data_IF_910906339871
#
_entry.id   IF_910906339871
#
_cell.length_a   1.000
_cell.length_b   1.000
_cell.length_c   1.000
_cell.angle_alpha   90.00
_cell.angle_beta   90.00
_cell.angle_gamma   90.00
#
_symmetry.space_group_name_H-M   'P 1'
#
loop_
_entity.id
_entity.type
_entity.pdbx_description
1 polymer ?
#
# COMPACT_ATOMS: atom_id res chain seq x y z
N UNK A 1 8.59 -3.48 0.12
CA UNK A 1 8.59 -2.54 1.16
C UNK A 1 9.18 -2.65 2.92
N UNK A 2 8.36 -3.74 3.14
CA UNK A 2 8.49 -4.96 4.82
C UNK A 2 10.04 -5.02 5.03
N UNK A 3 10.80 -5.29 4.00
CA UNK A 3 12.15 -6.14 4.30
C UNK A 3 13.33 -4.79 4.61
N UNK A 4 12.82 -3.93 3.12
CA UNK A 4 14.16 -2.97 2.61
C UNK A 4 13.33 -1.81 2.82
N UNK A 5 12.88 -1.05 4.12
CA UNK A 5 12.25 0.13 4.09
C UNK A 5 13.82 1.42 3.80
N UNK A 6 15.01 1.18 4.21
CA UNK A 6 16.19 2.09 3.65
C UNK A 6 15.92 2.24 2.07
N UNK A 7 15.51 1.29 1.03
CA UNK A 7 15.47 1.51 -0.36
C UNK A 7 15.16 2.82 -0.59
N UNK A 8 14.20 2.94 -0.54
CA UNK A 8 13.45 4.12 -1.02
C UNK A 8 11.86 5.01 0.17
N UNK A 9 11.90 5.68 -0.21
CA UNK A 9 11.11 6.61 0.45
C UNK A 9 9.57 7.04 0.44
N UNK A 10 9.06 6.29 -1.16
CA UNK A 10 7.95 6.78 -2.34
C UNK A 10 7.79 5.47 -2.39
N UNK A 11 6.30 5.17 -2.07
CA UNK A 11 6.00 3.66 -2.63
C UNK A 11 4.65 3.91 -3.20
N UNK A 12 4.22 3.47 -4.43
CA UNK A 12 3.36 2.54 -5.02
C UNK A 12 2.85 1.45 -4.84
N UNK A 13 1.40 1.05 -4.49
CA UNK A 13 1.24 -0.76 -4.86
C UNK A 13 0.15 -0.40 -5.53
N UNK A 14 0.14 -0.43 -7.09
CA UNK A 14 -0.76 -1.01 -7.56
C UNK A 14 -1.43 -2.06 -7.64
N UNK A 15 -2.80 -1.94 -7.00
CA UNK A 15 -3.40 -3.59 -6.91
C UNK A 15 -2.19 -5.02 -6.70
N UNK A 16 -2.29 -4.64 -5.08
CA UNK A 16 -1.10 -5.33 -4.81
C UNK A 16 -1.50 -6.73 -4.08
N UNK A 17 -0.55 -7.42 -4.73
CA UNK A 17 -1.06 -9.31 -4.76
C UNK A 17 -0.96 -9.71 -2.70
N UNK A 18 -2.09 -8.95 -2.03
CA UNK A 18 -1.46 -9.21 -0.90
C UNK A 18 -1.60 -10.61 -0.77
N UNK A 19 -2.75 -11.43 -1.06
CA UNK A 19 -3.13 -12.88 -1.09
C UNK A 19 -1.65 -13.83 -1.53
N UNK A 20 -0.87 -13.43 -2.04
CA UNK A 20 0.31 -13.98 -2.75
C UNK A 20 0.93 -15.03 -1.33
N UNK A 21 1.86 -15.92 -1.54
CA UNK A 21 2.26 -17.22 -1.04
C UNK A 21 1.22 -16.99 0.91
N UNK A 22 0.13 -17.47 0.48
CA UNK A 22 -0.47 -17.41 1.65
C UNK A 22 -0.32 -16.21 2.91
N UNK A 23 -0.82 -15.22 2.04
CA UNK A 23 -0.52 -13.52 2.94
C UNK A 23 0.10 -13.66 3.41
N UNK A 24 1.95 -14.24 3.17
CA UNK A 24 2.91 -13.76 3.36
C UNK A 24 3.18 -12.23 3.79
N UNK A 25 2.79 -11.65 3.52
CA UNK A 25 3.06 -10.19 3.59
C UNK A 25 2.37 -9.53 5.19
N UNK A 26 1.42 -10.13 5.28
CA UNK A 26 1.09 -9.79 6.59
C UNK A 26 2.32 -10.36 7.86
N UNK A 27 2.69 -11.70 7.73
CA UNK A 27 3.21 -12.27 8.33
C UNK A 27 4.85 -10.94 8.59
N UNK A 28 5.52 -10.42 7.49
CA UNK A 28 6.23 -9.75 7.21
C UNK A 28 6.21 -8.30 8.02
N UNK A 29 4.57 -7.87 7.69
CA UNK A 29 4.59 -6.79 8.22
C UNK A 29 4.89 -6.72 9.83
N UNK A 30 4.18 -8.01 10.75
CA UNK A 30 3.74 -8.54 11.79
C UNK A 30 5.49 -8.54 12.46
N UNK A 31 6.10 -8.91 11.77
CA UNK A 31 8.02 -9.05 12.13
C UNK A 31 8.38 -7.75 11.96
N UNK A 32 7.86 -6.90 11.43
CA UNK A 32 8.57 -5.64 10.50
C UNK A 32 7.95 -4.54 11.97
N UNK A 33 6.72 -4.73 12.61
CA UNK A 33 6.19 -4.01 13.70
C UNK A 33 6.67 -4.55 15.17
N UNK A 34 7.32 -5.12 15.53
CA UNK A 34 8.74 -5.63 15.99
C UNK A 34 9.68 -5.27 16.34
N UNK A 35 10.01 -4.36 15.08
CA UNK A 35 11.56 -4.03 15.41
C UNK A 35 11.42 -2.53 16.14
N UNK A 36 12.79 -2.26 16.62
CA UNK A 36 12.87 -1.20 17.28
C UNK A 36 12.96 0.30 16.82
N UNK A 37 12.58 0.19 15.13
CA UNK A 37 12.68 1.32 14.42
C UNK A 37 11.93 0.76 12.65
N UNK A 38 10.81 1.19 12.61
CA UNK A 38 10.21 0.62 11.18
C UNK A 38 11.12 1.95 10.13
N UNK A 39 10.97 3.37 10.37
CA UNK A 39 11.17 4.11 9.58
C UNK A 39 12.55 5.43 9.73
N UNK A 40 13.65 5.20 9.11
CA UNK A 40 14.98 6.15 9.04
C UNK A 40 14.19 7.52 8.35
N UNK A 41 13.86 7.33 7.82
CA UNK A 41 13.29 8.66 7.44
C UNK A 41 11.90 9.21 6.69
N UNK A 42 10.73 10.04 6.51
CA UNK A 42 9.66 10.11 5.89
C UNK A 42 9.18 9.67 5.12
N UNK A 43 8.21 8.29 4.96
CA UNK A 43 7.90 7.65 3.67
C UNK A 43 6.67 8.10 3.93
N UNK A 44 6.10 7.59 2.82
CA UNK A 44 4.93 7.64 2.30
C UNK A 44 4.48 6.12 1.16
N UNK A 45 3.49 5.48 1.61
CA UNK A 45 2.72 4.51 0.59
C UNK A 45 1.44 5.01 0.14
N UNK A 46 1.12 4.82 -1.20
CA UNK A 46 -0.51 4.71 -1.84
C UNK A 46 -0.53 3.19 -2.26
N UNK A 47 -1.83 2.75 -1.69
CA UNK A 47 -2.29 1.40 -2.51
C UNK A 47 -3.53 2.04 -3.51
N UNK A 48 -3.33 0.95 -4.37
CA UNK A 48 -4.73 1.21 -5.23
C UNK A 48 -5.02 0.06 -5.78
N UNK A 49 -6.67 0.07 -6.11
CA UNK A 49 -7.24 -0.55 -6.40
C UNK A 49 -8.28 -0.49 -8.36
N UNK A 50 -8.56 -1.31 -8.39
CA UNK A 50 -9.56 -1.17 -9.73
C UNK A 50 -11.26 -1.20 -9.13
N UNK A 51 -11.62 -0.37 -9.20
CA UNK A 51 -13.49 -0.01 -8.91
C UNK A 51 -14.10 -1.75 -9.47
N UNK A 52 -13.85 -1.70 -10.84
CA UNK A 52 -14.71 -2.39 -11.48
C UNK A 52 -14.37 -3.86 -12.01
N UNK A 53 -13.11 -4.45 -10.76
CA UNK A 53 -13.05 -5.63 -11.06
C UNK A 53 -11.23 -6.02 -10.89
N UNK A 54 -11.36 -6.49 -9.48
CA UNK A 54 -9.51 -6.78 -9.48
C UNK A 54 -9.98 -8.68 -9.53
N UNK A 55 -10.61 -9.26 -9.75
CA UNK A 55 -10.33 -10.60 -9.45
C UNK A 55 -10.82 -11.14 -8.51
N UNK A 56 -10.69 -12.50 -8.02
CA UNK A 56 -10.76 -12.95 -6.83
C UNK A 56 -11.89 -12.97 -5.89
N UNK A 57 -13.05 -13.07 -7.14
CA UNK A 57 -14.05 -12.82 -6.01
C UNK A 57 -14.77 -11.77 -5.05
N UNK A 58 -14.51 -10.80 -5.19
CA UNK A 58 -14.36 -9.88 -4.29
C UNK A 58 -13.89 -9.95 -2.39
N UNK A 59 -12.06 -11.11 -2.44
CA UNK A 59 -11.83 -10.98 -1.44
C UNK A 59 -10.85 -10.44 -1.20
N UNK A 60 -10.29 -10.18 -3.22
CA UNK A 60 -8.67 -8.83 -3.37
C UNK A 60 -8.96 -7.43 -2.59
N UNK A 61 -9.90 -7.17 -2.70
CA UNK A 61 -10.15 -5.55 -2.01
C UNK A 61 -9.93 -5.37 -0.42
N UNK A 62 -10.75 -6.29 0.23
CA UNK A 62 -10.91 -6.76 1.43
C UNK A 62 -9.67 -6.86 2.03
N UNK A 63 -8.47 -7.85 1.40
CA UNK A 63 -6.94 -8.02 2.39
C UNK A 63 -6.72 -6.57 1.91
N UNK A 64 -6.54 -6.05 0.72
CA UNK A 64 -5.74 -5.16 0.57
C UNK A 64 -6.34 -4.00 1.52
N UNK A 65 -7.29 -3.71 1.81
CA UNK A 65 -8.08 -2.74 3.14
C UNK A 65 -7.35 -3.17 4.28
N UNK A 66 -7.37 -4.64 4.98
CA UNK A 66 -7.34 -4.62 6.06
C UNK A 66 -5.72 -4.63 5.81
N UNK A 67 -4.62 -5.19 5.35
CA UNK A 67 -3.27 -4.15 5.35
C UNK A 67 -3.64 -2.66 5.54
N UNK A 68 -4.04 -2.15 4.66
CA UNK A 68 -4.19 -0.28 4.87
C UNK A 68 -4.47 -0.44 6.53
N UNK A 69 -5.70 -0.65 7.21
CA UNK A 69 -6.13 -0.36 8.28
C UNK A 69 -4.86 -0.91 9.66
N UNK A 70 -4.19 -2.08 8.93
CA UNK A 70 -3.34 -2.64 9.84
C UNK A 70 -2.24 -1.36 10.10
N UNK A 71 -1.84 -1.24 9.01
CA UNK A 71 -0.51 -0.06 8.75
C UNK A 71 -0.79 1.27 9.48
N UNK A 72 -2.32 1.39 9.61
CA UNK A 72 -3.16 2.82 10.38
C UNK A 72 -2.95 3.03 11.40
N UNK A 73 -3.39 1.56 12.23
CA UNK A 73 -3.73 1.35 13.59
C UNK A 73 -2.16 1.26 14.34
N UNK A 74 -1.00 0.75 13.71
CA UNK A 74 0.25 0.81 14.12
C UNK A 74 1.13 2.25 14.79
N UNK A 75 0.36 3.22 13.55
CA UNK A 75 0.75 4.09 13.92
C UNK A 75 1.92 4.70 13.89
N UNK A 76 2.87 4.14 13.27
CA UNK A 76 4.68 3.84 12.59
C UNK A 76 4.90 5.85 12.62
N UNK A 77 5.94 6.10 13.29
CA UNK A 77 6.76 7.44 13.19
C UNK A 77 7.28 7.52 12.09
N UNK A 78 6.95 8.54 11.28
CA UNK A 78 7.49 8.97 10.29
C UNK A 78 7.14 8.45 8.90
N UNK A 79 5.93 7.94 9.07
CA UNK A 79 5.05 6.96 7.81
C UNK A 79 3.19 7.79 7.61
N UNK A 80 3.30 7.48 6.54
CA UNK A 80 2.31 7.76 5.92
C UNK A 80 1.41 7.30 4.76
N UNK A 81 0.32 6.58 4.52
CA UNK A 81 -0.71 5.59 3.94
C UNK A 81 -1.76 6.29 3.81
N UNK A 82 -2.32 5.98 2.13
CA UNK A 82 -3.15 5.96 1.52
C UNK A 82 -3.93 5.15 1.09
N UNK A 83 -5.09 4.97 0.79
CA UNK A 83 -5.71 4.02 0.13
C UNK A 83 -6.79 4.63 -0.79
N UNK A 84 -6.76 3.83 -2.43
CA UNK A 84 -7.45 4.90 -3.03
C UNK A 84 -8.12 3.69 -4.29
N UNK A 85 -9.55 3.51 -4.07
CA UNK A 85 -10.03 2.41 -5.11
C UNK A 85 -10.18 3.73 -6.70
N UNK A 86 -10.17 2.85 -7.35
CA UNK A 86 -10.19 3.71 -8.65
C UNK A 86 -11.04 3.35 -9.52
N UNK A 87 -12.06 4.04 -9.76
CA UNK A 87 -12.79 4.07 -10.32
C UNK A 87 -12.99 4.26 -11.93
N UNK A 88 -14.35 3.11 -12.33
CA UNK A 88 -14.35 2.76 -13.48
C UNK A 88 -12.78 1.75 -14.31
N UNK A 89 -12.10 1.42 -13.40
CA UNK A 89 -11.02 0.67 -13.60
C UNK A 89 -11.03 -0.86 -13.34
N UNK A 90 -10.30 -1.59 -13.98
CA UNK A 90 -9.95 -3.19 -13.84
C UNK A 90 -8.55 -3.52 -13.55
N UNK A 91 -7.93 -4.11 -12.63
CA UNK A 91 -7.10 -4.67 -12.50
C UNK A 91 -5.89 -4.37 -13.61
N UNK A 92 -5.60 -5.06 -14.54
CA UNK A 92 -4.75 -4.69 -15.48
C UNK A 92 -4.67 -3.21 -16.37
N UNK A 93 -5.51 -2.38 -15.82
CA UNK A 93 -5.84 -1.22 -16.49
C UNK A 93 -6.30 -0.13 -15.98
N UNK A 94 -5.42 0.07 -14.77
CA UNK A 94 -5.49 0.92 -13.40
C UNK A 94 -4.03 1.44 -13.27
N UNK A 95 -3.20 0.96 -14.21
CA UNK A 95 -1.78 1.30 -13.62
C UNK A 95 -1.44 2.98 -14.11
N UNK A 96 -1.89 3.32 -15.21
CA UNK A 96 -1.70 4.83 -15.20
C UNK A 96 -2.94 6.08 -14.44
N UNK A 97 -4.35 5.62 -14.25
CA UNK A 97 -4.46 5.89 -13.10
C UNK A 97 -4.48 6.09 -11.79
N UNK A 98 -3.58 5.27 -11.21
CA UNK A 98 -2.75 4.74 -10.40
C UNK A 98 -1.39 5.91 -9.72
N UNK A 99 -0.80 5.93 -11.24
CA UNK A 99 0.24 6.88 -11.52
C UNK A 99 -0.64 8.22 -11.18
N UNK A 100 -1.16 8.45 -11.62
CA UNK A 100 -1.78 10.14 -11.83
C UNK A 100 -2.56 10.47 -10.54
N UNK A 101 -2.98 9.37 -9.82
CA UNK A 101 -3.22 9.36 -8.10
C UNK A 101 -2.25 9.72 -7.29
N UNK A 102 -1.11 8.60 -7.46
CA UNK A 102 0.02 8.56 -6.65
C UNK A 102 1.13 9.57 -6.57
N UNK A 103 1.02 10.19 -7.84
CA UNK A 103 2.30 11.28 -8.06
C UNK A 103 2.42 12.11 -7.07
N UNK A 104 0.76 12.84 -7.22
CA UNK A 104 1.12 14.29 -6.17
C UNK A 104 0.60 13.98 -4.85
N UNK A 105 0.48 12.63 -4.39
CA UNK A 105 0.21 12.61 -2.95
C UNK A 105 2.17 12.16 -2.55
N UNK A 106 2.50 11.34 -3.18
CA UNK A 106 4.15 10.87 -3.16
C UNK A 106 5.18 12.23 -2.85
N UNK A 107 4.37 12.84 -3.94
CA UNK A 107 5.96 14.13 -4.27
C UNK A 107 5.51 15.67 -3.64
N UNK A 108 4.56 15.63 -3.60
CA UNK A 108 3.91 17.27 -2.98
C UNK A 108 4.60 17.61 -1.63
N UNK A 109 5.02 18.84 -1.65
CA UNK A 109 5.03 18.98 -0.25
C UNK A 109 4.01 19.30 0.49
N UNK A 110 3.88 18.21 2.01
CA UNK A 110 2.51 18.61 2.61
C UNK A 110 2.72 20.31 3.35
N UNK A 111 1.53 20.59 2.78
CA UNK A 111 1.54 22.25 3.33
C UNK A 111 1.26 22.03 4.90
#
# INVERSE_FOLDING_TARGET
FFKHTETFTHYLAASPSVWWDNFVCFEYEEQFSKKASQFDYPTRLMMTLGQAGEGGGGIFPVMVEQLYERLTERGYPQFDAEYVVLNNTVHNENWEDAYQKALPYLFNAKN
#
